data_IF_603527212825
#
_entry.id   IF_603527212825
#
_cell.length_a   1.000
_cell.length_b   1.000
_cell.length_c   1.000
_cell.angle_alpha   90.00
_cell.angle_beta   90.00
_cell.angle_gamma   90.00
#
_symmetry.space_group_name_H-M   'P 1'
#
loop_
_entity.id
_entity.type
_entity.pdbx_description
1 polymer ?
#
# COMPACT_ATOMS: atom_id res chain seq x y z
N UNK A 1 5.46 -4.68 -19.80
CA UNK A 1 5.94 -3.70 -19.53
C UNK A 1 7.09 -2.98 -18.94
N UNK A 2 7.05 -1.90 -18.68
CA UNK A 2 8.06 -1.23 -18.13
C UNK A 2 7.19 -1.77 -16.24
N UNK A 3 8.34 -2.78 -15.89
CA UNK A 3 7.63 -3.04 -14.16
C UNK A 3 7.33 -1.98 -13.52
N UNK A 4 7.93 -0.80 -13.37
CA UNK A 4 7.35 1.04 -12.37
C UNK A 4 7.70 1.31 -13.75
N UNK A 5 7.14 2.53 -14.45
CA UNK A 5 7.35 3.70 -14.93
C UNK A 5 6.99 4.91 -13.83
N UNK A 6 8.32 5.73 -14.26
CA UNK A 6 9.08 6.56 -13.02
C UNK A 6 8.84 8.09 -13.96
N UNK A 7 7.91 8.30 -15.24
CA UNK A 7 7.55 9.41 -16.11
C UNK A 7 6.48 10.01 -15.08
N UNK A 8 6.40 11.18 -15.09
CA UNK A 8 4.99 12.20 -14.55
C UNK A 8 4.16 11.28 -15.50
N UNK A 9 2.95 11.10 -14.40
CA UNK A 9 1.85 10.84 -14.66
C UNK A 9 0.59 11.93 -14.98
N UNK A 10 -0.02 12.07 -16.05
CA UNK A 10 -1.49 13.15 -16.57
C UNK A 10 -2.38 12.52 -16.46
N UNK A 11 -2.93 11.47 -15.74
CA UNK A 11 -3.93 10.99 -15.56
C UNK A 11 -3.92 9.56 -14.77
N UNK A 12 -4.21 9.42 -13.81
CA UNK A 12 -4.63 8.50 -12.90
C UNK A 12 -5.69 7.76 -12.53
N UNK A 13 -5.81 6.30 -12.98
CA UNK A 13 -7.08 5.46 -13.25
C UNK A 13 -7.83 5.13 -11.44
N UNK A 14 -8.72 6.01 -11.20
CA UNK A 14 -9.30 5.57 -9.81
C UNK A 14 -9.78 4.05 -10.14
N UNK A 15 -9.77 3.23 -9.37
CA UNK A 15 -9.64 1.68 -9.29
C UNK A 15 -10.64 1.40 -8.30
N UNK A 16 -10.56 2.48 -6.87
CA UNK A 16 -11.86 2.06 -6.08
C UNK A 16 -12.34 3.41 -5.57
N UNK A 17 -13.75 3.51 -4.98
CA UNK A 17 -14.26 4.92 -4.77
C UNK A 17 -15.47 4.11 -3.42
N UNK A 18 -15.17 5.15 -2.17
CA UNK A 18 -15.92 4.73 -0.96
C UNK A 18 -16.75 6.15 -0.10
N UNK A 19 -17.62 5.96 0.17
CA UNK A 19 -17.64 7.20 0.81
C UNK A 19 -16.63 7.89 2.12
N UNK A 20 -15.72 7.59 2.09
CA UNK A 20 -14.85 8.04 2.88
C UNK A 20 -13.15 7.93 2.35
N UNK A 21 -13.18 7.30 1.26
CA UNK A 21 -11.73 7.55 0.16
C UNK A 21 -11.80 7.24 -0.92
N UNK A 22 -10.75 7.10 -1.56
CA UNK A 22 -10.65 6.38 -2.95
C UNK A 22 -8.84 5.67 -3.05
N UNK A 23 -8.66 4.89 -4.00
CA UNK A 23 -7.88 4.71 -4.76
C UNK A 23 -7.28 4.73 -5.98
N UNK A 24 -5.91 4.76 -6.97
CA UNK A 24 -5.81 5.25 -7.90
C UNK A 24 -4.96 4.37 -8.66
N UNK A 25 -4.47 4.01 -9.48
CA UNK A 25 -3.02 3.47 -10.10
C UNK A 25 -2.53 5.20 -11.11
N UNK A 26 -1.90 5.16 -10.63
CA UNK A 26 -1.08 6.37 -11.81
C UNK A 26 -0.80 6.19 -12.94
N UNK A 27 0.11 4.78 -13.08
CA UNK A 27 0.41 4.30 -14.32
C UNK A 27 -0.24 2.55 -15.00
N UNK A 28 -1.51 3.39 -14.75
CA UNK A 28 -2.41 1.40 -15.28
C UNK A 28 -1.40 0.37 -16.44
N UNK A 29 -0.39 1.30 -17.10
CA UNK A 29 0.27 0.57 -18.23
C UNK A 29 1.87 -0.30 -17.73
N UNK A 30 2.18 0.07 -16.31
CA UNK A 30 2.80 -0.82 -16.42
C UNK A 30 2.46 -2.33 -15.21
N UNK A 31 3.31 -3.10 -15.48
CA UNK A 31 3.32 -4.59 -15.04
C UNK A 31 2.98 -4.75 -13.66
N UNK A 32 3.96 -3.35 -12.45
CA UNK A 32 4.11 -3.22 -10.86
C UNK A 32 2.88 -3.10 -10.80
N UNK A 33 1.83 -2.22 -11.00
CA UNK A 33 0.01 -1.59 -10.59
C UNK A 33 0.01 -1.12 -9.86
N UNK A 34 1.12 -0.15 -9.26
CA UNK A 34 1.33 -0.02 -7.94
C UNK A 34 0.14 1.26 -7.88
N UNK A 35 -0.68 0.74 -6.65
CA UNK A 35 -1.56 1.81 -6.34
C UNK A 35 -1.54 2.67 -5.01
N UNK A 36 -2.28 3.46 -4.88
CA UNK A 36 -1.89 4.54 -3.81
C UNK A 36 -3.54 4.93 -3.15
N UNK A 37 -3.59 5.65 -1.96
CA UNK A 37 -5.08 5.64 -1.47
C UNK A 37 -4.89 6.95 -0.52
N UNK A 38 -6.38 7.70 -0.69
CA UNK A 38 -6.54 8.67 0.35
C UNK A 38 -8.08 8.06 1.42
N UNK A 39 -7.67 8.12 2.48
CA UNK A 39 -8.70 8.07 3.48
C UNK A 39 -9.03 8.81 4.28
N UNK A 40 -10.62 9.50 4.48
CA UNK A 40 -10.90 10.81 5.01
C UNK A 40 -11.02 10.39 6.47
N UNK A 41 -10.27 11.29 7.68
CA UNK A 41 -10.44 10.85 8.93
C UNK A 41 -10.62 12.12 9.61
N UNK A 42 -10.83 12.03 10.91
CA UNK A 42 -10.86 12.98 11.93
C UNK A 42 -9.99 14.57 12.15
N UNK A 43 -8.88 13.86 11.56
CA UNK A 43 -7.62 14.55 11.31
C UNK A 43 -7.33 15.38 9.63
N UNK A 44 -8.11 14.98 8.87
CA UNK A 44 -8.97 15.48 7.49
C UNK A 44 -8.00 14.41 6.50
N UNK A 45 -7.99 14.43 5.06
CA UNK A 45 -7.89 13.42 4.31
C UNK A 45 -6.08 13.16 4.68
N UNK A 46 -5.91 11.51 4.65
CA UNK A 46 -4.86 10.91 4.71
C UNK A 46 -4.03 10.27 3.61
N UNK A 47 -3.23 10.77 3.15
CA UNK A 47 -2.79 9.87 1.71
C UNK A 47 -1.54 9.16 1.80
N UNK A 48 -2.03 8.08 1.00
CA UNK A 48 -1.02 6.39 1.83
C UNK A 48 -0.26 6.25 0.16
N UNK A 49 1.12 5.79 0.48
CA UNK A 49 2.12 5.32 -0.27
C UNK A 49 2.13 6.05 -1.63
N UNK A 50 1.70 7.65 -2.06
CA UNK A 50 1.20 7.84 -3.03
C UNK A 50 2.33 7.87 -4.51
N UNK A 51 1.86 7.80 -5.33
CA UNK A 51 2.04 7.85 -7.14
C UNK A 51 1.47 8.96 -7.64
N UNK A 52 2.22 10.30 -7.54
CA UNK A 52 1.29 11.45 -8.15
C UNK A 52 0.50 11.36 -9.49
N UNK A 53 -0.02 12.56 -10.01
CA UNK A 53 -0.80 12.42 -11.07
C UNK A 53 -1.60 13.20 -11.06
N UNK A 54 -2.17 14.40 -11.97
CA UNK A 54 -2.01 15.84 -12.19
C UNK A 54 -3.62 16.13 -11.54
N UNK A 55 -4.22 14.88 -12.09
CA UNK A 55 -5.88 14.77 -11.73
C UNK A 55 -6.23 14.85 -10.20
N UNK A 56 -5.09 14.14 -9.55
CA UNK A 56 -5.18 13.81 -7.69
C UNK A 56 -5.60 15.03 -6.81
N UNK A 57 -4.94 15.98 -7.12
CA UNK A 57 -5.40 17.22 -6.15
C UNK A 57 -6.81 17.56 -6.42
N UNK A 58 -7.53 17.72 -7.16
CA UNK A 58 -8.97 18.00 -7.78
C UNK A 58 -9.44 16.89 -6.69
N UNK A 59 -9.09 15.62 -6.71
CA UNK A 59 -9.49 14.60 -6.44
C UNK A 59 -9.24 13.91 -4.92
N UNK A 60 -8.46 14.81 -4.18
CA UNK A 60 -8.38 15.10 -3.07
C UNK A 60 -8.61 16.25 -2.63
N UNK A 61 -9.05 17.20 -2.84
CA UNK A 61 -10.11 18.87 -2.62
C UNK A 61 -11.53 18.55 -2.63
N UNK A 62 -11.91 17.42 -3.13
CA UNK A 62 -13.40 16.59 -3.10
C UNK A 62 -13.43 16.29 -1.50
N UNK A 63 -12.25 15.69 -1.05
CA UNK A 63 -12.96 14.94 0.09
C UNK A 63 -12.11 15.82 1.48
N UNK A 64 -11.35 16.67 1.24
CA UNK A 64 -11.42 17.83 2.39
C UNK A 64 -9.77 17.94 2.13
N UNK A 65 -9.44 18.73 3.67
CA UNK A 65 -7.99 18.76 3.51
C UNK A 65 -7.08 18.04 3.88
N UNK A 66 -5.37 17.86 3.03
CA UNK A 66 -4.66 16.92 3.36
C UNK A 66 -4.04 17.57 5.37
N UNK A 67 -4.31 15.99 5.36
CA UNK A 67 -3.65 15.92 7.02
C UNK A 67 -2.09 15.58 6.92
N UNK A 68 -2.04 14.57 6.21
CA UNK A 68 -0.57 13.88 6.15
C UNK A 68 -0.16 12.99 4.61
N UNK A 69 0.72 12.77 4.37
CA UNK A 69 1.07 11.79 3.81
C UNK A 69 1.85 10.76 4.50
N UNK A 70 1.24 9.49 4.69
CA UNK A 70 1.68 8.24 4.85
C UNK A 70 2.66 7.43 4.35
N UNK A 71 3.92 6.83 4.13
CA UNK A 71 4.58 6.32 3.88
C UNK A 71 4.76 4.64 4.63
N UNK A 72 3.97 3.49 4.09
CA UNK A 72 4.14 2.37 4.55
C UNK A 72 4.80 1.23 4.26
N UNK A 73 5.76 1.15 3.29
CA UNK A 73 6.74 0.08 3.23
C UNK A 73 8.07 1.39 2.38
N UNK A 74 9.32 0.43 3.29
CA UNK A 74 10.55 1.21 2.84
C UNK A 74 11.04 1.43 1.88
N UNK A 75 10.06 0.51 0.19
CA UNK A 75 10.46 1.05 -1.06
C UNK A 75 9.12 2.08 -1.25
N UNK A 76 8.50 2.26 -0.60
CA UNK A 76 7.19 3.40 -1.03
C UNK A 76 7.54 4.70 -0.80
N UNK A 77 9.19 5.32 -0.92
CA UNK A 77 8.97 6.56 -0.93
C UNK A 77 7.71 7.37 -2.64
N UNK A 78 7.88 6.72 -3.29
CA UNK A 78 6.98 7.37 -4.32
C UNK A 78 7.54 8.68 -4.34
N UNK A 79 6.61 9.55 -4.49
CA UNK A 79 5.86 10.41 -4.80
C UNK A 79 5.71 11.03 -3.74
N UNK A 80 5.93 10.46 -2.53
CA UNK A 80 5.22 11.38 -1.12
C UNK A 80 6.03 12.06 -0.61
N UNK A 81 7.30 13.10 -0.64
CA UNK A 81 7.63 14.18 -0.73
C UNK A 81 6.84 15.04 -1.72
N UNK A 82 7.17 14.99 -2.72
CA UNK A 82 5.94 15.94 -3.88
C UNK A 82 5.22 16.25 -3.21
N UNK A 83 3.91 15.23 -3.19
CA UNK A 83 2.38 15.60 -2.73
C UNK A 83 2.65 16.53 -1.09
N UNK A 84 3.62 15.44 -0.40
CA UNK A 84 3.60 16.52 1.54
C UNK A 84 4.21 18.18 1.39
N UNK A 85 4.98 18.33 -0.09
CA UNK A 85 5.23 19.92 -0.43
C UNK A 85 4.46 20.34 -0.90
N UNK A 86 3.32 19.52 -1.72
CA UNK A 86 2.25 20.68 -2.26
C UNK A 86 1.11 20.98 -1.26
N UNK A 87 0.75 20.44 -0.51
CA UNK A 87 -0.14 20.17 0.54
C UNK A 87 0.47 20.97 1.78
N UNK A 88 1.35 21.00 1.86
CA UNK A 88 2.31 21.73 3.25
C UNK A 88 1.76 20.72 4.32
N UNK A 89 2.12 19.61 4.25
CA UNK A 89 2.31 18.68 5.49
C UNK A 89 3.32 17.61 5.12
N UNK A 90 3.64 17.40 6.63
CA UNK A 90 4.47 16.31 6.83
C UNK A 90 4.65 15.06 5.75
N UNK A 91 5.54 14.40 5.87
CA UNK A 91 5.50 12.65 5.51
C UNK A 91 5.71 11.75 6.93
N UNK A 92 4.91 10.91 7.32
CA UNK A 92 4.67 10.02 8.11
C UNK A 92 5.73 8.80 8.17
N UNK A 93 6.29 8.50 8.61
CA UNK A 93 6.93 6.86 8.63
C UNK A 93 7.35 5.76 10.25
N UNK A 94 6.62 4.67 10.30
CA UNK A 94 6.89 4.20 11.54
C UNK A 94 8.21 4.98 12.12
N UNK A 95 8.96 4.79 12.97
CA UNK A 95 10.07 4.69 14.21
C UNK A 95 11.25 3.64 13.26
N UNK A 96 10.86 2.68 13.09
CA UNK A 96 11.63 1.47 12.61
C UNK A 96 12.31 1.33 10.98
N UNK A 97 11.26 2.59 10.34
CA UNK A 97 11.86 2.14 8.79
C UNK A 97 12.99 3.57 8.61
N UNK A 98 14.11 3.06 7.85
CA UNK A 98 14.99 3.67 7.79
C UNK A 98 15.34 4.08 6.50
N UNK A 99 14.88 3.39 5.65
CA UNK A 99 15.14 4.13 4.00
C UNK A 99 14.57 5.19 3.32
N UNK A 100 13.36 6.05 4.51
CA UNK A 100 12.62 6.76 3.52
C UNK A 100 13.30 7.85 3.13
N UNK A 101 13.98 8.60 4.75
CA UNK A 101 13.95 9.74 5.11
C UNK A 101 15.03 10.74 3.50
N UNK A 102 16.03 9.56 3.64
CA UNK A 102 17.14 9.80 2.43
C UNK A 102 16.26 9.89 0.97
N UNK A 103 14.79 9.41 0.62
CA UNK A 103 14.33 9.66 -0.75
C UNK A 103 13.55 10.76 -1.02
N UNK A 104 13.26 11.19 0.27
CA UNK A 104 12.32 12.23 0.37
C UNK A 104 12.61 13.45 0.68
N UNK A 105 11.92 14.66 -0.37
CA UNK A 105 12.28 15.87 -0.28
C UNK A 105 11.43 16.89 0.85
N UNK A 106 10.65 16.04 1.67
CA UNK A 106 9.49 16.96 2.91
C UNK A 106 9.99 16.97 4.25
N UNK A 107 9.65 17.69 5.44
CA UNK A 107 9.73 17.37 6.56
C UNK A 107 8.74 15.43 7.00
N UNK A 108 9.68 14.93 8.00
CA UNK A 108 9.43 13.86 8.48
C UNK A 108 9.18 13.74 9.78
N UNK A 109 8.38 12.95 9.64
CA UNK A 109 7.56 13.23 11.03
C UNK A 109 7.36 11.43 11.37
N UNK A 110 8.09 10.70 12.51
CA UNK A 110 8.06 9.60 13.35
C UNK A 110 7.23 9.07 14.02
N UNK A 111 6.30 8.31 14.42
CA UNK A 111 5.32 7.45 15.00
C UNK A 111 5.76 5.88 15.07
N UNK A 112 5.18 5.68 16.32
CA UNK A 112 5.33 4.32 17.32
C UNK A 112 3.80 3.51 16.99
N UNK A 113 3.07 4.90 17.21
CA UNK A 113 1.72 3.94 17.36
C UNK A 113 0.99 4.25 15.54
N UNK A 114 0.83 4.76 15.21
CA UNK A 114 0.00 4.87 13.82
C UNK A 114 0.27 7.05 13.75
N UNK A 115 0.16 7.02 12.32
CA UNK A 115 -0.05 8.40 11.82
C UNK A 115 -0.93 9.17 12.15
N UNK A 116 -0.95 10.59 12.47
CA UNK A 116 -1.95 11.31 13.17
C UNK A 116 -2.20 10.79 14.36
N UNK A 117 -2.99 12.13 14.90
CA UNK A 117 -3.27 11.80 16.58
C UNK A 117 -4.71 11.32 16.42
N UNK A 118 -5.74 11.90 15.78
CA UNK A 118 -7.08 11.05 15.93
C UNK A 118 -7.60 10.72 14.64
N UNK A 119 -6.53 10.28 13.71
CA UNK A 119 -6.69 9.74 12.56
C UNK A 119 -7.37 7.86 12.52
N UNK A 120 -7.71 7.48 13.56
CA UNK A 120 -8.38 6.20 13.74
C UNK A 120 -7.39 5.22 13.16
N UNK A 121 -6.51 5.01 12.63
CA UNK A 121 -5.64 4.11 12.55
C UNK A 121 -4.66 3.13 13.72
N UNK A 122 -4.78 2.13 13.09
CA UNK A 122 -4.01 1.17 14.03
C UNK A 122 -3.06 0.53 13.17
N UNK A 123 -1.70 0.78 13.88
CA UNK A 123 -0.87 0.37 13.24
C UNK A 123 -0.30 -1.25 13.37
N UNK A 124 0.29 -2.45 12.54
CA UNK A 124 0.53 -3.42 12.77
C UNK A 124 1.97 -3.80 11.69
N UNK A 125 3.10 -4.09 12.38
CA UNK A 125 4.62 -3.91 11.86
C UNK A 125 4.55 -5.08 11.44
N UNK A 126 5.10 -5.08 9.85
CA UNK A 126 5.58 -6.13 9.16
C UNK A 126 6.46 -6.69 8.63
N UNK A 127 8.00 -7.46 9.57
CA UNK A 127 8.76 -7.39 9.21
C UNK A 127 9.62 -9.21 9.06
N UNK A 128 9.02 -9.54 7.48
CA UNK A 128 9.30 -11.00 7.32
C UNK A 128 10.09 -11.62 7.15
N UNK A 129 11.42 -10.27 6.91
CA UNK A 129 13.12 -10.67 6.40
C UNK A 129 13.62 -9.50 5.90
N UNK A 130 14.96 -9.94 6.83
CA UNK A 130 15.64 -8.34 6.78
C UNK A 130 16.02 -7.23 5.24
N UNK A 131 16.00 -6.70 5.53
CA UNK A 131 15.62 -5.26 4.32
C UNK A 131 14.22 -5.05 3.78
N UNK A 132 13.34 -5.58 4.69
CA UNK A 132 11.68 -5.42 4.50
C UNK A 132 11.05 -4.99 5.41
N UNK A 133 11.14 -3.31 5.96
CA UNK A 133 9.96 -3.14 6.71
C UNK A 133 8.95 -2.46 6.00
N UNK A 134 7.40 -2.92 6.59
CA UNK A 134 6.39 -2.12 6.21
C UNK A 134 5.46 -1.92 7.60
N UNK A 135 4.58 -1.45 7.27
CA UNK A 135 3.31 -1.37 8.10
C UNK A 135 1.67 -1.78 7.52
N UNK A 136 1.46 -2.37 8.23
CA UNK A 136 -0.15 -2.43 7.82
C UNK A 136 -0.96 -1.04 9.04
N UNK A 137 -2.13 -0.94 7.95
CA UNK A 137 -2.91 0.70 8.67
C UNK A 137 -4.40 -0.16 9.14
N UNK A 138 -4.88 -0.24 9.95
CA UNK A 138 -6.14 -0.93 10.15
C UNK A 138 -7.10 0.48 10.35
N UNK A 139 -7.81 1.26 9.81
CA UNK A 139 -8.72 2.44 10.15
C UNK A 139 -9.82 1.72 10.71
N UNK A 140 -10.08 1.99 12.03
CA UNK A 140 -11.19 1.49 12.65
C UNK A 140 -12.44 1.88 12.01
N UNK A 141 -12.82 3.12 12.14
CA UNK A 141 -13.83 3.84 11.56
C UNK A 141 -14.86 3.60 10.45
N UNK A 142 -13.83 2.81 9.60
CA UNK A 142 -14.06 2.37 8.13
C UNK A 142 -14.25 1.14 7.94
N UNK A 143 -13.35 0.52 8.83
CA UNK A 143 -13.23 -1.18 8.61
C UNK A 143 -12.26 -0.94 7.87
N UNK A 144 -11.01 -0.67 7.46
CA UNK A 144 -10.35 -0.30 6.31
C UNK A 144 -8.92 -1.00 6.38
N UNK A 145 -8.52 -2.06 6.18
CA UNK A 145 -7.43 -2.80 5.73
C UNK A 145 -6.44 -2.35 4.81
N UNK A 146 -4.98 -1.45 5.32
CA UNK A 146 -4.16 -1.12 4.04
C UNK A 146 -3.23 -2.13 4.43
N UNK A 147 -3.08 -3.02 2.82
CA UNK A 147 -1.18 -3.84 2.90
C UNK A 147 -0.66 -3.23 1.71
N UNK A 148 0.93 -2.84 2.10
CA UNK A 148 1.78 -2.55 1.62
C UNK A 148 2.31 -3.42 0.31
N UNK A 149 3.17 -4.36 0.44
CA UNK A 149 3.51 -5.17 -0.32
C UNK A 149 3.38 -6.62 -0.12
N UNK A 150 3.29 -6.90 1.10
CA UNK A 150 3.25 -8.15 1.92
C UNK A 150 1.98 -9.08 0.80
N UNK A 151 0.49 -7.91 0.47
CA UNK A 151 -0.49 -8.20 0.22
C UNK A 151 -0.43 -7.48 -0.73
N UNK A 152 -1.10 -8.42 -2.05
CA UNK A 152 -1.22 -7.53 -3.11
C UNK A 152 -2.72 -8.16 -4.45
N UNK A 153 -3.70 -7.54 -5.02
CA UNK A 153 -4.07 -8.36 -6.04
C UNK A 153 -3.96 -8.54 -7.34
N UNK A 154 -2.32 -8.40 -7.93
CA UNK A 154 -1.91 -8.18 -9.14
C UNK A 154 -1.75 -9.82 -9.45
N UNK A 155 -1.62 -9.94 -10.52
CA UNK A 155 -1.82 -11.49 -11.50
C UNK A 155 -0.32 -11.74 -10.33
N UNK A 156 0.81 -11.30 -10.33
CA UNK A 156 2.25 -11.55 -9.12
C UNK A 156 2.19 -12.29 -8.27
N UNK A 157 1.02 -11.29 -7.51
CA UNK A 157 0.55 -11.69 -5.79
C UNK A 157 -0.24 -12.51 -6.02
N UNK A 158 -1.04 -13.07 -6.88
CA UNK A 158 -2.34 -14.27 -6.59
C UNK A 158 -2.03 -15.23 -7.58
N UNK A 159 -2.33 -16.88 -7.19
CA UNK A 159 -2.12 -17.60 -7.40
C UNK A 159 -3.16 -18.12 -7.91
N UNK A 160 -3.70 -18.98 -8.77
CA UNK A 160 -5.06 -19.95 -8.65
C UNK A 160 -6.22 -19.77 -8.36
N UNK A 161 -6.71 -18.46 -9.20
CA UNK A 161 -8.11 -17.05 -9.00
C UNK A 161 -8.01 -16.52 -7.65
N UNK A 162 -7.03 -16.96 -6.49
CA UNK A 162 -6.66 -15.87 -4.79
C UNK A 162 -7.20 -14.68 -5.79
N UNK A 163 -8.64 -14.03 -5.15
CA UNK A 163 -8.58 -12.79 -4.98
C UNK A 163 -7.78 -11.45 -4.17
N UNK A 164 -6.68 -12.25 -3.53
CA UNK A 164 -5.67 -11.57 -2.64
C UNK A 164 -4.78 -12.50 -2.23
N UNK A 165 -3.44 -11.77 -2.88
CA UNK A 165 -2.19 -13.19 -2.34
C UNK A 165 -1.56 -12.25 -2.01
N UNK A 166 -0.60 -13.25 -1.55
CA UNK A 166 0.79 -12.89 -1.06
C UNK A 166 1.90 -12.71 -2.23
N UNK A 167 2.64 -11.79 -1.95
CA UNK A 167 4.15 -11.96 -2.66
C UNK A 167 5.15 -12.59 -2.45
N UNK A 168 5.76 -13.38 -3.66
CA UNK A 168 6.34 -14.86 -3.42
C UNK A 168 7.01 -15.12 -2.32
N UNK A 169 7.93 -14.63 -1.71
CA UNK A 169 8.72 -14.50 -0.39
C UNK A 169 7.93 -14.42 0.51
N UNK A 170 7.16 -13.56 0.98
CA UNK A 170 6.17 -13.70 2.27
C UNK A 170 5.25 -14.78 2.44
N UNK A 171 5.05 -15.41 1.72
CA UNK A 171 4.31 -16.68 1.33
C UNK A 171 5.01 -17.58 2.72
N UNK A 172 6.13 -17.72 2.59
CA UNK A 172 7.59 -18.24 3.82
C UNK A 172 7.43 -17.80 5.06
N UNK A 173 6.19 -16.96 4.91
CA UNK A 173 6.01 -15.90 6.38
C UNK A 173 4.81 -15.34 6.30
N UNK A 174 3.78 -15.85 6.56
CA UNK A 174 2.57 -14.86 6.16
C UNK A 174 2.05 -13.89 7.25
N UNK A 175 2.09 -12.36 7.10
CA UNK A 175 1.68 -11.89 8.29
C UNK A 175 0.70 -12.00 8.95
N UNK A 176 0.60 -13.23 10.08
CA UNK A 176 -0.46 -13.95 10.63
C UNK A 176 -0.88 -13.43 11.73
N UNK A 177 -0.46 -11.91 12.08
CA UNK A 177 -0.68 -10.45 13.12
C UNK A 177 -2.32 -10.13 12.40
N UNK A 178 -2.75 -10.28 11.09
CA UNK A 178 -3.50 -9.51 10.36
C UNK A 178 -4.73 -10.80 10.97
N UNK A 179 -4.79 -12.00 11.25
CA UNK A 179 -5.84 -12.95 11.48
C UNK A 179 -6.86 -12.43 12.24
N UNK A 180 -7.74 -12.70 12.07
CA UNK A 180 -9.38 -12.62 12.49
C UNK A 180 -9.79 -11.10 12.88
N UNK A 181 -8.48 -10.22 11.56
CA UNK A 181 -9.69 -8.88 11.74
C UNK A 181 -10.78 -9.39 10.64
N UNK A 182 -12.03 -8.40 10.31
CA UNK A 182 -12.87 -8.69 9.87
C UNK A 182 -13.20 -7.37 8.64
N UNK A 183 -12.12 -7.20 7.97
CA UNK A 183 -12.04 -5.81 7.10
C UNK A 183 -13.30 -5.32 6.27
N UNK A 184 -13.83 -4.14 6.14
CA UNK A 184 -15.06 -4.41 4.78
C UNK A 184 -14.30 -3.94 3.52
N UNK A 185 -13.34 -3.21 3.66
CA UNK A 185 -11.85 -3.44 2.47
C UNK A 185 -11.08 -3.76 2.71
N UNK A 186 -10.50 -3.84 1.51
CA UNK A 186 -8.55 -4.58 1.44
C UNK A 186 -8.00 -3.35 0.62
N UNK A 187 -7.27 -2.14 0.91
CA UNK A 187 -6.65 -1.43 0.02
C UNK A 187 -5.04 -1.98 0.02
N UNK A 188 -4.41 -2.44 -1.14
CA UNK A 188 -3.17 -3.08 -1.39
C UNK A 188 -2.30 -2.20 -2.43
N UNK A 189 -0.74 -2.06 -1.71
CA UNK A 189 0.19 -1.07 -2.59
C UNK A 189 0.55 -1.69 -3.50
N UNK A 190 -0.39 -2.71 -4.25
CA UNK A 190 -0.38 -3.11 -5.68
C UNK A 190 -1.61 -3.92 -6.45
N UNK A 191 -2.09 -3.65 -7.23
CA UNK A 191 -3.22 -4.14 -7.97
C UNK A 191 -4.47 -2.99 -7.15
N UNK A 192 -5.78 -3.89 -7.50
CA UNK A 192 -6.99 -2.93 -7.23
C UNK A 192 -7.58 -3.47 -6.18
N UNK A 193 -8.10 -2.34 -5.41
CA UNK A 193 -8.52 -2.68 -4.12
C UNK A 193 -9.86 -4.29 -3.70
N UNK A 194 -10.01 -5.12 -2.79
CA UNK A 194 -10.84 -6.20 -2.12
C UNK A 194 -12.04 -5.57 -1.81
N UNK A 195 -13.27 -5.31 -2.36
CA UNK A 195 -14.54 -5.01 -1.54
C UNK A 195 -15.56 -6.18 -1.16
N UNK A 196 -15.14 -6.77 -2.19
CA UNK A 196 -15.91 -8.21 -2.19
C UNK A 196 -15.39 -9.17 -1.34
N UNK A 197 -16.63 -9.41 -0.26
CA UNK A 197 -15.96 -10.61 0.85
C UNK A 197 -14.29 -10.71 0.93
N UNK A 198 -13.96 -9.37 1.63
CA UNK A 198 -12.32 -9.06 1.72
C UNK A 198 -11.94 -9.91 3.08
N UNK A 199 -13.01 -10.12 4.35
CA UNK A 199 -12.35 -10.87 5.73
C UNK A 199 -12.28 -12.66 4.73
N UNK A 200 -12.71 -13.17 4.24
CA UNK A 200 -12.74 -14.45 3.49
C UNK A 200 -11.14 -14.52 2.82
N UNK A 201 -11.05 -13.24 1.72
CA UNK A 201 -10.15 -13.23 0.98
C UNK A 201 -8.84 -12.92 1.50
N UNK A 202 -8.61 -12.24 2.87
CA UNK A 202 -7.83 -12.34 3.78
C UNK A 202 -7.57 -13.68 4.74
N UNK A 203 -8.29 -13.91 5.00
CA UNK A 203 -8.21 -15.18 5.66
C UNK A 203 -7.44 -16.17 5.05
N UNK A 204 -8.32 -16.73 3.60
CA UNK A 204 -7.67 -17.60 2.31
C UNK A 204 -6.21 -17.23 2.27
N UNK A 205 -5.90 -15.88 2.11
CA UNK A 205 -4.45 -15.63 2.03
C UNK A 205 -3.63 -15.86 2.42
N UNK A 206 -3.65 -16.11 3.96
CA UNK A 206 -2.93 -16.25 5.26
C UNK A 206 -3.04 -17.77 5.46
N UNK A 207 -4.39 -18.54 5.25
CA UNK A 207 -4.05 -19.98 5.05
C UNK A 207 -2.90 -20.57 4.09
N UNK A 208 -3.32 -20.41 2.93
CA UNK A 208 -2.33 -20.77 1.79
C UNK A 208 -0.74 -20.73 2.33
N UNK A 209 -0.36 -19.33 2.39
CA UNK A 209 0.92 -19.21 3.39
C UNK A 209 2.04 -20.27 2.67
N UNK A 210 2.51 -20.39 3.68
CA UNK A 210 3.79 -21.90 3.33
C UNK A 210 3.45 -22.75 2.11
N UNK A 211 2.41 -23.15 2.24
CA UNK A 211 1.68 -24.38 1.44
C UNK A 211 1.98 -24.06 0.05
N UNK A 212 1.00 -22.56 -0.23
CA UNK A 212 1.46 -21.98 -1.68
C UNK A 212 2.38 -21.59 -2.29
N UNK A 213 3.55 -21.71 -1.34
CA UNK A 213 5.15 -21.21 -1.92
C UNK A 213 5.36 -21.46 -3.13
N UNK A 214 5.63 -23.15 -3.10
CA UNK A 214 5.98 -23.49 -4.37
C UNK A 214 5.16 -23.54 -5.52
N UNK A 215 4.06 -23.41 -5.66
CA UNK A 215 3.68 -23.20 -6.86
C UNK A 215 3.47 -21.31 -7.30
N UNK A 216 3.96 -20.63 -6.09
CA UNK A 216 4.13 -19.07 -6.38
C UNK A 216 5.34 -19.22 -7.23
N UNK A 217 6.23 -19.86 -6.82
CA UNK A 217 7.71 -19.75 -6.74
C UNK A 217 7.69 -20.75 -8.58
N UNK A 218 7.02 -21.39 -9.50
CA UNK A 218 7.29 -21.86 -10.22
C UNK A 218 6.03 -21.18 -11.47
N UNK A 219 5.23 -20.34 -10.75
CA UNK A 219 4.40 -19.15 -11.69
C UNK A 219 5.06 -17.69 -11.58
N UNK A 220 5.70 -17.08 -10.68
CA UNK A 220 5.67 -15.95 -10.98
C UNK A 220 7.59 -15.40 -10.09
N UNK A 221 8.16 -16.48 -10.07
CA UNK A 221 9.71 -16.20 -9.53
C UNK A 221 10.86 -15.46 -10.74
N UNK A 222 10.59 -15.57 -11.78
CA UNK A 222 11.34 -14.63 -12.60
C UNK A 222 10.78 -13.40 -12.29
N UNK A 223 9.45 -13.04 -12.38
CA UNK A 223 8.68 -11.68 -12.39
C UNK A 223 9.13 -11.27 -10.49
N UNK A 224 8.94 -11.98 -10.12
CA UNK A 224 9.61 -11.47 -8.94
C UNK A 224 10.70 -11.25 -8.39
N UNK A 225 11.51 -11.84 -8.73
CA UNK A 225 13.09 -11.27 -8.76
C UNK A 225 13.05 -9.58 -9.66
N UNK A 226 12.44 -9.63 -10.94
CA UNK A 226 12.68 -8.40 -11.55
C UNK A 226 12.05 -7.22 -10.75
N UNK A 227 10.51 -7.41 -10.11
CA UNK A 227 10.41 -6.39 -9.31
C UNK A 227 11.06 -6.39 -8.25
N UNK A 228 11.67 -6.89 -7.63
CA UNK A 228 12.58 -6.81 -6.55
C UNK A 228 13.80 -5.95 -6.88
N UNK A 229 14.44 -6.19 -7.89
CA UNK A 229 15.61 -5.62 -8.64
C UNK A 229 14.96 -3.95 -8.97
N UNK A 230 13.87 -4.02 -9.55
CA UNK A 230 13.47 -2.66 -10.01
C UNK A 230 13.22 -1.85 -9.20
N UNK A 231 12.89 -2.58 -7.69
CA UNK A 231 12.52 -1.74 -6.76
C UNK A 231 13.73 -0.88 -5.68
N UNK A 232 15.13 -1.55 -5.78
CA UNK A 232 16.03 -1.09 -5.60
C UNK A 232 16.89 -0.03 -6.62
N UNK A 233 16.52 -0.01 -7.54
CA UNK A 233 16.94 1.32 -8.70
C UNK A 233 16.36 2.65 -8.74
#
# INVERSE_FOLDING_TARGET
MPIYDRTAAETADIVGEYDHGFSWIAHPGEDGRRASHAITTDDGVWVLDPIDAQNIDDRLADLGEVAGVAVLSCYHARDAGALARRHDVAVHIPEWMDRIEKRVDAPIERYTLAPGTNAGFHAVSCRPFPGWQEVFLYHDPTETLVTPDSLGTTEQNCIRGERLGLVTLCRLRPPTQLRGLEPARILVGHGEPVTQEPAPALETALDAGPSSFPTALLEHGPESVRSMLAALG
#
